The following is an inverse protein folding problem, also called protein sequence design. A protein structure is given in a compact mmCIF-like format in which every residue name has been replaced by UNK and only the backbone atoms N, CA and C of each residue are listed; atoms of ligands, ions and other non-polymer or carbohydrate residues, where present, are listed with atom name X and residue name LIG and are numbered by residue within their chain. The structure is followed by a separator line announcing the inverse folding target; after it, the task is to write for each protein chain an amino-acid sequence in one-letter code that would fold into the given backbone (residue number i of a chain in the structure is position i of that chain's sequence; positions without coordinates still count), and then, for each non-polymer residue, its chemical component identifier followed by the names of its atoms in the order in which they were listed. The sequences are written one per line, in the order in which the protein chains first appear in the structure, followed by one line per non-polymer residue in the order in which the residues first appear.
data_IF_369079338672
#
_entry.id   IF_369079338672
#
_cell.length_a   1.000
_cell.length_b   1.000
_cell.length_c   1.000
_cell.angle_alpha   90.00
_cell.angle_beta   90.00
_cell.angle_gamma   90.00
#
_symmetry.space_group_name_H-M   'P 1'
#
loop_
_entity.id
_entity.type
_entity.pdbx_description
1 polymer ?
#
# COMPACT_ATOMS: atom_id res chain seq x y z
N UNK A 1 -52.37 65.16 -0.23
CA UNK A 1 -51.47 64.06 -0.86
C UNK A 1 -50.34 64.18 -0.49
N UNK A 2 -50.35 62.66 0.95
CA UNK A 2 -49.03 62.66 1.46
C UNK A 2 -49.15 60.88 0.99
N UNK A 3 -47.77 60.87 0.13
CA UNK A 3 -47.73 59.45 -0.29
C UNK A 3 -47.16 58.49 0.89
N UNK A 4 -47.96 57.48 1.10
CA UNK A 4 -47.01 56.08 1.93
C UNK A 4 -46.35 55.40 1.10
N UNK A 5 -45.37 55.52 1.39
CA UNK A 5 -44.29 54.13 0.86
C UNK A 5 -44.13 52.84 1.62
N UNK A 6 -45.03 51.99 1.04
CA UNK A 6 -44.21 50.45 1.41
C UNK A 6 -43.54 50.23 1.20
N UNK A 7 -42.47 50.24 2.11
CA UNK A 7 -40.69 49.43 2.07
C UNK A 7 -41.10 48.05 1.93
N UNK A 8 -41.10 47.26 0.80
CA UNK A 8 -41.19 45.47 0.82
C UNK A 8 -39.62 45.60 1.62
N UNK A 9 -39.37 44.95 2.54
CA UNK A 9 -37.53 44.12 2.95
C UNK A 9 -37.70 42.70 2.34
N UNK A 10 -36.99 42.73 1.47
CA UNK A 10 -36.43 41.11 0.43
C UNK A 10 -35.61 40.48 1.89
N UNK A 11 -35.80 39.91 2.98
CA UNK A 11 -34.69 39.24 3.35
C UNK A 11 -34.46 38.11 1.99
N UNK A 12 -33.05 38.50 1.87
CA UNK A 12 -31.98 37.76 0.76
C UNK A 12 -31.65 36.70 1.75
N UNK A 13 -32.11 35.57 2.12
CA UNK A 13 -31.89 34.65 2.80
C UNK A 13 -30.19 34.00 2.11
N UNK A 14 -29.16 34.24 2.36
CA UNK A 14 -28.05 33.77 2.07
C UNK A 14 -28.40 31.80 2.54
N UNK A 15 -28.62 31.56 1.04
CA UNK A 15 -28.18 29.46 1.16
C UNK A 15 -26.99 29.69 1.47
N UNK A 16 -26.57 29.55 2.97
CA UNK A 16 -25.25 29.10 2.96
C UNK A 16 -24.89 27.49 2.40
N UNK A 17 -23.99 27.31 1.76
CA UNK A 17 -23.48 26.23 0.77
C UNK A 17 -23.39 25.10 1.75
N UNK A 18 -24.44 24.30 2.04
CA UNK A 18 -23.97 22.96 2.82
C UNK A 18 -22.39 22.69 2.80
N UNK A 19 -21.88 22.54 3.73
CA UNK A 19 -20.44 22.05 3.83
C UNK A 19 -20.66 20.90 3.25
N UNK A 20 -20.09 20.20 2.75
CA UNK A 20 -19.52 19.12 1.51
C UNK A 20 -19.19 17.74 2.64
N UNK A 21 -19.75 17.15 3.25
CA UNK A 21 -19.82 16.16 3.93
C UNK A 21 -18.59 15.51 4.12
N UNK A 22 -17.73 15.20 4.70
CA UNK A 22 -16.17 14.55 4.93
C UNK A 22 -16.33 13.74 3.97
N UNK A 23 -15.09 13.30 2.95
CA UNK A 23 -15.28 12.23 2.51
C UNK A 23 -14.75 11.03 3.27
N UNK A 24 -15.31 9.64 2.87
CA UNK A 24 -14.84 8.38 2.96
C UNK A 24 -13.59 7.75 2.28
N UNK A 25 -12.95 6.99 2.76
CA UNK A 25 -11.65 6.14 2.17
C UNK A 25 -11.63 5.11 2.38
N UNK A 26 -11.74 4.10 0.99
CA UNK A 26 -11.76 2.72 1.10
C UNK A 26 -10.28 2.84 0.72
N UNK A 27 -9.47 2.08 1.68
CA UNK A 27 -7.81 1.32 1.40
C UNK A 27 -7.53 0.18 1.02
N UNK A 28 -7.71 -0.92 -0.28
CA UNK A 28 -7.05 -2.13 -0.20
C UNK A 28 -6.23 -2.34 -0.47
N UNK A 29 -5.49 -3.01 0.49
CA UNK A 29 -3.88 -3.62 0.10
C UNK A 29 -3.84 -5.37 -0.03
N UNK A 30 -3.71 -5.83 -0.80
CA UNK A 30 -3.13 -7.13 -1.58
C UNK A 30 -1.62 -7.20 -0.72
N UNK A 31 -1.38 -8.67 -0.35
CA UNK A 31 -0.46 -9.05 -0.09
C UNK A 31 0.28 -10.06 -0.63
N UNK A 32 1.48 -9.33 -1.20
CA UNK A 32 2.29 -10.40 -2.46
C UNK A 32 1.42 -10.30 -3.27
N UNK A 33 0.83 -8.99 -3.34
CA UNK A 33 0.71 -8.41 -5.41
C UNK A 33 1.66 -7.65 -5.75
N UNK A 34 2.30 -7.60 -6.69
CA UNK A 34 3.06 -6.88 -7.11
C UNK A 34 2.56 -6.77 -8.99
N UNK A 35 3.27 -5.74 -9.09
CA UNK A 35 3.21 -5.25 -10.78
C UNK A 35 3.19 -6.65 -11.74
N UNK A 36 4.24 -7.74 -11.93
CA UNK A 36 4.60 -8.43 -12.45
C UNK A 36 3.24 -8.91 -12.67
N UNK A 37 2.17 -9.38 -11.42
CA UNK A 37 0.91 -10.34 -11.93
C UNK A 37 -0.47 -9.37 -11.75
N UNK A 38 -0.21 -8.20 -11.65
CA UNK A 38 -1.55 -7.02 -11.49
C UNK A 38 -1.72 -7.13 -13.29
N UNK A 39 -3.17 -7.39 -13.79
CA UNK A 39 -3.20 -7.54 -14.92
C UNK A 39 -3.21 -5.71 -15.47
N UNK A 40 -3.89 -5.04 -14.93
CA UNK A 40 -3.34 -3.55 -15.05
C UNK A 40 -2.25 -2.87 -15.31
N UNK A 41 -1.38 -3.63 -15.29
CA UNK A 41 -0.12 -3.28 -14.95
C UNK A 41 0.92 -4.90 -16.01
N UNK A 42 0.38 -5.38 -16.96
CA UNK A 42 1.02 -6.14 -18.03
C UNK A 42 1.51 -5.47 -19.45
N UNK A 43 1.17 -4.07 -19.66
CA UNK A 43 1.60 -3.21 -20.31
C UNK A 43 3.35 -2.69 -20.18
N UNK A 44 3.69 -2.70 -19.01
CA UNK A 44 5.17 -2.72 -18.40
C UNK A 44 5.70 -3.97 -18.50
N UNK A 45 5.35 -4.92 -17.15
CA UNK A 45 6.13 -6.04 -17.80
C UNK A 45 6.20 -6.91 -18.44
N UNK A 46 5.42 -7.07 -19.39
CA UNK A 46 4.61 -7.94 -20.54
C UNK A 46 4.52 -9.23 -20.02
N UNK A 47 3.69 -9.53 -19.57
CA UNK A 47 3.76 -10.57 -18.77
C UNK A 47 2.58 -11.47 -19.13
N UNK A 48 2.17 -12.32 -19.68
CA UNK A 48 1.10 -12.94 -21.12
C UNK A 48 0.55 -13.67 -20.27
N UNK A 49 0.21 -13.44 -19.00
CA UNK A 49 -0.85 -14.40 -17.89
C UNK A 49 -0.73 -13.66 -16.60
N UNK A 50 -2.05 -13.28 -16.70
CA UNK A 50 -2.33 -12.90 -15.19
C UNK A 50 -4.05 -13.04 -14.87
N UNK A 51 -3.99 -13.04 -13.16
CA UNK A 51 -5.40 -13.29 -12.74
C UNK A 51 -6.18 -12.07 -13.44
N UNK A 52 -7.75 -12.76 -13.71
CA UNK A 52 -8.60 -12.03 -14.45
C UNK A 52 -9.17 -10.68 -12.96
N UNK A 53 -8.96 -9.71 -13.09
CA UNK A 53 -9.56 -8.86 -12.07
C UNK A 53 -10.40 -7.74 -12.65
N UNK A 54 -11.53 -8.02 -12.90
CA UNK A 54 -12.58 -6.96 -13.36
C UNK A 54 -12.88 -5.45 -12.18
N UNK A 55 -12.83 -5.72 -10.77
CA UNK A 55 -12.84 -4.60 -10.61
C UNK A 55 -11.85 -3.99 -10.23
N UNK A 56 -10.69 -4.78 -9.93
CA UNK A 56 -9.22 -3.84 -9.31
C UNK A 56 -9.11 -2.92 -10.93
N UNK A 57 -9.38 -3.50 -12.58
CA UNK A 57 -8.97 -3.15 -13.60
C UNK A 57 -9.84 -2.09 -13.59
N UNK A 58 -11.48 -2.22 -13.25
CA UNK A 58 -12.59 -1.03 -13.42
C UNK A 58 -11.58 -0.06 -12.29
N UNK A 59 -11.04 -0.22 -11.28
CA UNK A 59 -11.38 1.01 -10.42
C UNK A 59 -9.80 1.84 -11.13
N UNK A 60 -8.64 1.03 -11.63
CA UNK A 60 -7.67 1.59 -12.36
C UNK A 60 -8.25 2.49 -14.12
N UNK A 61 -9.03 2.33 -14.68
CA UNK A 61 -9.89 2.63 -15.82
C UNK A 61 -10.76 3.92 -15.30
N UNK A 62 -11.37 3.76 -14.20
CA UNK A 62 -12.13 4.62 -13.48
C UNK A 62 -11.68 5.67 -12.80
N UNK A 63 -10.27 5.56 -12.90
CA UNK A 63 -9.51 6.35 -11.68
C UNK A 63 -8.38 6.74 -12.31
N UNK A 64 -7.56 6.88 -11.90
CA UNK A 64 -5.78 7.17 -12.37
C UNK A 64 -4.86 5.54 -11.91
N UNK A 65 -4.15 5.75 -12.88
CA UNK A 65 -2.95 4.40 -12.59
C UNK A 65 -1.67 4.75 -11.88
N UNK A 66 -1.22 4.32 -11.43
CA UNK A 66 0.29 5.32 -11.27
C UNK A 66 1.11 4.16 -11.38
N UNK A 67 2.24 4.36 -12.37
CA UNK A 67 3.16 3.76 -13.07
C UNK A 67 4.40 3.58 -12.39
N UNK A 68 5.14 4.16 -12.02
CA UNK A 68 6.18 4.31 -11.32
C UNK A 68 6.08 4.45 -9.60
N UNK A 69 5.47 3.68 -8.97
CA UNK A 69 5.65 3.52 -7.38
C UNK A 69 6.19 2.63 -6.98
N UNK A 70 6.74 2.95 -5.70
CA UNK A 70 7.43 1.63 -5.18
C UNK A 70 7.27 1.34 -3.65
N UNK A 71 6.92 0.21 -2.85
CA UNK A 71 7.20 0.14 -2.03
C UNK A 71 8.35 -0.41 -1.65
N UNK A 72 8.05 -1.06 -0.01
CA UNK A 72 9.17 -1.60 0.65
C UNK A 72 9.29 -3.08 -0.21
N UNK A 73 10.52 -3.55 0.13
CA UNK A 73 10.57 -5.06 -0.90
C UNK A 73 9.71 -6.47 0.50
N UNK A 74 9.38 -6.21 1.53
CA UNK A 74 8.51 -7.11 2.68
C UNK A 74 7.20 -5.76 2.99
N UNK A 75 6.46 -6.74 3.53
CA UNK A 75 5.40 -6.28 4.14
C UNK A 75 5.24 -5.67 4.57
N UNK A 76 5.90 -6.12 6.26
CA UNK A 76 5.44 -5.07 7.63
C UNK A 76 6.25 -3.86 7.33
N UNK A 77 7.75 -3.28 6.63
CA UNK A 77 8.35 -2.03 6.26
C UNK A 77 7.18 -1.35 5.48
N UNK A 78 6.77 -2.04 4.26
CA UNK A 78 5.39 -1.14 3.86
C UNK A 78 4.37 -0.88 4.81
N UNK A 79 3.78 -1.15 5.35
CA UNK A 79 2.77 -1.44 6.55
C UNK A 79 3.21 -0.12 7.20
N UNK A 80 4.45 -0.28 8.13
CA UNK A 80 4.74 0.94 9.00
C UNK A 80 4.76 2.34 8.45
N UNK A 81 5.84 2.34 6.88
CA UNK A 81 5.71 3.42 6.15
C UNK A 81 4.35 4.08 5.99
N UNK A 82 3.65 3.32 5.24
CA UNK A 82 2.22 3.77 4.98
C UNK A 82 1.32 3.74 6.14
N UNK A 83 1.46 3.52 7.34
CA UNK A 83 0.84 3.78 8.69
C UNK A 83 1.39 5.73 9.22
N UNK A 84 2.81 5.50 9.11
CA UNK A 84 3.53 6.32 10.01
C UNK A 84 4.18 7.93 8.88
N UNK A 85 4.08 7.60 7.37
CA UNK A 85 4.26 8.07 6.55
C UNK A 85 6.25 8.51 5.99
N UNK A 86 7.02 7.60 6.95
CA UNK A 86 8.37 7.61 7.43
C UNK A 86 8.75 6.31 6.59
N UNK A 87 10.09 6.39 5.96
CA UNK A 87 10.82 5.20 6.20
C UNK A 87 11.28 4.37 6.62
N UNK A 88 12.02 3.21 6.54
CA UNK A 88 12.15 2.24 7.64
C UNK A 88 12.92 2.84 8.62
N UNK A 89 14.35 3.33 8.01
CA UNK A 89 15.21 3.87 8.81
C UNK A 89 14.91 4.52 10.00
N UNK A 90 14.00 5.37 9.79
CA UNK A 90 13.26 6.69 10.85
C UNK A 90 12.51 6.14 11.83
N UNK A 91 11.88 4.33 11.41
CA UNK A 91 10.63 3.96 11.84
C UNK A 91 11.27 2.54 13.01
N UNK A 92 12.35 1.92 12.14
CA UNK A 92 13.25 0.77 12.92
C UNK A 92 12.13 -0.34 12.22
N UNK A 93 11.20 -0.43 11.44
CA UNK A 93 10.85 -1.50 11.10
C UNK A 93 11.25 -1.91 9.34
N UNK A 94 12.27 -2.16 9.67
CA UNK A 94 13.05 -2.42 8.40
C UNK A 94 12.89 -3.88 7.92
N UNK A 95 12.32 -4.68 8.56
CA UNK A 95 12.04 -6.52 7.94
C UNK A 95 10.39 -6.99 8.61
N UNK A 96 10.30 -7.81 8.40
CA UNK A 96 9.03 -8.66 8.56
C UNK A 96 8.74 -8.58 10.59
N UNK A 97 7.97 -7.91 10.97
CA UNK A 97 7.82 -7.93 12.92
C UNK A 97 7.77 -9.30 13.03
N UNK A 98 8.50 -9.82 14.21
CA UNK A 98 8.06 -11.03 15.04
C UNK A 98 8.25 -10.72 16.19
N UNK A 99 7.81 -11.63 17.05
CA UNK A 99 7.81 -11.76 19.01
C UNK A 99 9.26 -11.18 19.00
N UNK A 100 9.10 -9.90 19.63
CA UNK A 100 10.43 -9.12 20.12
C UNK A 100 10.97 -8.37 19.33
N UNK A 101 10.92 -7.73 17.90
CA UNK A 101 11.86 -7.61 16.87
C UNK A 101 11.01 -6.93 16.04
N UNK A 102 11.91 -6.05 16.08
CA UNK A 102 11.30 -4.91 14.61
C UNK A 102 9.56 -4.27 14.62
N UNK A 103 9.74 -4.30 15.52
CA UNK A 103 8.48 -3.55 16.35
C UNK A 103 7.77 -2.41 15.70
N UNK A 104 7.13 -1.70 15.64
CA UNK A 104 6.88 -0.33 15.54
C UNK A 104 6.86 0.48 16.73
N UNK A 105 6.95 1.40 16.66
CA UNK A 105 7.33 2.34 17.84
C UNK A 105 5.70 2.88 18.34
N UNK A 106 5.27 2.45 19.62
CA UNK A 106 4.34 2.68 19.94
C UNK A 106 3.40 4.15 19.90
N UNK A 107 4.55 4.97 20.10
CA UNK A 107 4.18 6.31 20.28
C UNK A 107 4.46 7.00 18.18
N UNK A 108 4.43 6.49 17.54
CA UNK A 108 4.51 7.31 16.30
C UNK A 108 2.44 7.84 16.13
N UNK A 109 3.40 8.79 15.10
CA UNK A 109 2.26 9.58 14.95
C UNK A 109 1.29 8.68 13.57
N UNK A 110 0.42 7.63 14.17
CA UNK A 110 0.26 6.75 12.90
C UNK A 110 -1.53 7.53 12.23
N UNK A 111 -1.58 7.34 11.14
CA UNK A 111 -2.33 7.79 9.99
C UNK A 111 -3.82 8.26 11.29
N UNK A 112 -4.23 7.13 11.87
CA UNK A 112 -5.61 7.26 12.25
C UNK A 112 -5.47 8.21 13.86
N UNK A 113 -4.32 8.07 14.35
CA UNK A 113 -4.57 8.69 15.46
C UNK A 113 -4.23 10.24 15.10
N UNK A 114 -3.74 11.00 14.04
CA UNK A 114 -3.96 11.99 12.90
C UNK A 114 -4.79 12.16 12.70
N UNK A 115 -5.98 11.81 12.03
CA UNK A 115 -7.04 11.97 12.06
C UNK A 115 -7.96 12.36 13.22
N UNK A 116 -7.84 11.22 14.30
CA UNK A 116 -8.55 11.92 15.69
C UNK A 116 -7.85 12.74 15.58
N UNK A 117 -6.75 13.58 16.21
CA UNK A 117 -6.13 14.53 16.61
C UNK A 117 -6.60 15.61 15.90
N UNK A 118 -6.82 15.93 14.79
CA UNK A 118 -7.31 16.88 13.80
C UNK A 118 -8.90 17.33 14.05
N UNK A 119 -9.30 16.82 14.86
CA UNK A 119 -10.57 16.58 15.08
C UNK A 119 -11.94 16.16 14.18
N UNK A 120 -11.17 15.77 13.36
CA UNK A 120 -12.02 14.93 12.43
C UNK A 120 -12.90 13.37 12.96
N UNK A 121 -14.24 13.11 12.98
CA UNK A 121 -14.57 11.94 13.80
C UNK A 121 -15.30 11.16 12.44
N UNK A 122 -14.16 10.22 12.33
CA UNK A 122 -13.96 9.07 11.82
C UNK A 122 -14.60 7.80 11.99
N UNK A 123 -15.29 6.93 11.39
CA UNK A 123 -15.01 5.78 11.93
C UNK A 123 -13.39 4.62 11.21
N UNK A 124 -12.95 4.63 12.01
CA UNK A 124 -11.70 4.20 11.58
C UNK A 124 -11.65 2.22 11.49
N UNK A 125 -11.34 1.65 10.59
CA UNK A 125 -11.43 0.38 10.49
C UNK A 125 -10.00 -0.26 9.59
N UNK A 126 -9.38 -1.27 10.81
CA UNK A 126 -8.90 -2.23 9.90
C UNK A 126 -9.27 -3.30 9.85
N UNK A 127 -8.84 -3.84 8.83
CA UNK A 127 -9.18 -5.08 8.71
C UNK A 127 -8.25 -6.14 8.21
N UNK A 128 -8.40 -7.69 8.72
CA UNK A 128 -7.14 -8.64 8.05
C UNK A 128 -5.46 -8.13 8.55
N UNK A 129 -4.82 -7.81 7.81
CA UNK A 129 -3.82 -8.41 8.80
C UNK A 129 -2.92 -7.25 8.85
N UNK A 130 -2.37 -7.31 10.18
CA UNK A 130 -1.76 -6.02 10.82
C UNK A 130 -0.03 -5.96 10.66
N UNK A 131 0.75 -7.00 11.06
CA UNK A 131 2.10 -7.43 10.90
C UNK A 131 3.13 -6.02 11.41
N UNK A 132 2.47 -5.33 12.10
CA UNK A 132 3.11 -4.40 13.26
C UNK A 132 3.33 -4.28 14.34
N UNK A 133 3.14 -5.36 14.77
CA UNK A 133 3.60 -5.63 16.58
C UNK A 133 3.16 -7.29 16.59
N UNK A 134 3.14 -7.57 18.05
CA UNK A 134 3.44 -9.44 18.71
C UNK A 134 2.29 -9.57 18.24
N UNK A 135 2.50 -10.73 17.70
CA UNK A 135 1.29 -11.72 17.56
C UNK A 135 0.49 -12.37 19.11
N UNK A 136 1.17 -11.83 20.25
CA UNK A 136 0.25 -12.09 21.31
C UNK A 136 -0.14 -10.88 22.12
N UNK A 137 -0.21 -9.47 21.22
CA UNK A 137 -0.62 -8.53 21.45
C UNK A 137 -1.71 -7.63 21.47
N UNK A 138 -2.57 -8.74 21.92
CA UNK A 138 -4.03 -9.00 22.12
C UNK A 138 -4.64 -7.76 22.68
N UNK A 139 -4.44 -6.52 22.51
CA UNK A 139 -4.97 -5.72 23.26
C UNK A 139 -4.25 -4.62 24.14
N UNK A 140 -2.51 -4.97 23.57
CA UNK A 140 -1.56 -4.23 24.62
C UNK A 140 -1.24 -3.30 23.13
N UNK A 141 0.05 -2.10 23.70
CA UNK A 141 0.62 -1.27 23.10
C UNK A 141 0.66 -0.72 21.58
N UNK A 142 1.06 -1.65 21.03
CA UNK A 142 0.48 -1.81 19.71
C UNK A 142 0.05 -2.93 18.63
N UNK A 143 -1.12 -2.97 19.44
CA UNK A 143 -2.19 -3.69 18.81
C UNK A 143 -2.97 -2.36 18.15
N UNK A 144 -3.67 -2.56 16.70
CA UNK A 144 -4.24 -2.03 16.08
C UNK A 144 -5.06 -0.54 16.86
N UNK A 145 -5.78 -1.30 18.27
CA UNK A 145 -6.69 -0.25 18.67
C UNK A 145 -5.56 0.60 19.35
N UNK A 146 -4.49 0.48 19.85
CA UNK A 146 -3.79 1.37 21.11
C UNK A 146 -3.44 2.20 19.85
N UNK A 147 -2.73 1.73 18.31
CA UNK A 147 -2.24 2.40 17.50
C UNK A 147 -3.23 3.28 16.37
N UNK A 148 -4.57 3.45 16.94
CA UNK A 148 -5.50 4.88 16.99
C UNK A 148 -7.09 4.29 16.11
N UNK A 149 -6.94 2.59 15.93
CA UNK A 149 -8.34 2.08 14.81
C UNK A 149 -9.13 1.77 16.23
N UNK A 150 -10.64 2.10 15.66
CA UNK A 150 -11.92 2.04 16.76
C UNK A 150 -12.09 0.97 16.32
N UNK A 151 -11.97 -0.06 15.44
CA UNK A 151 -12.18 -1.46 14.70
C UNK A 151 -11.22 -2.03 14.62
N UNK A 152 -11.05 -3.25 14.88
CA UNK A 152 -10.03 -4.31 14.22
C UNK A 152 -10.71 -5.28 14.45
N UNK A 153 -10.63 -5.95 13.23
CA UNK A 153 -10.62 -7.14 13.39
C UNK A 153 -10.00 -8.11 11.89
N UNK A 154 -9.15 -9.19 12.24
CA UNK A 154 -7.85 -10.10 11.47
C UNK A 154 -7.05 -10.53 12.58
N UNK A 155 -5.36 -10.86 11.81
CA UNK A 155 -4.48 -11.75 12.32
C UNK A 155 -3.25 -10.27 12.55
N UNK A 156 -3.34 -10.67 14.18
CA UNK A 156 -1.60 -9.86 14.55
C UNK A 156 -0.62 -10.14 13.67
N UNK A 157 -0.44 -11.32 13.53
CA UNK A 157 0.97 -12.01 12.45
C UNK A 157 1.31 -12.03 11.05
N UNK A 158 2.11 -12.07 10.27
CA UNK A 158 2.64 -11.85 9.00
C UNK A 158 1.76 -13.07 8.11
N UNK A 159 0.99 -14.01 8.60
CA UNK A 159 0.77 -14.77 7.36
C UNK A 159 -1.02 -15.62 8.51
N UNK A 160 -1.44 -16.37 7.55
CA UNK A 160 -2.79 -16.99 8.23
C UNK A 160 -2.33 -18.45 8.00
N UNK A 161 -1.94 -19.24 9.31
CA UNK A 161 -2.18 -20.90 9.42
C UNK A 161 -2.91 -21.59 7.96
N UNK A 162 -4.05 -21.18 8.10
CA UNK A 162 -4.62 -21.72 7.03
C UNK A 162 -6.04 -20.50 6.69
N UNK A 163 -6.75 -20.11 5.59
CA UNK A 163 -7.50 -19.65 5.10
C UNK A 163 -9.06 -19.52 5.40
N UNK A 164 -9.34 -21.19 6.43
CA UNK A 164 -10.09 -21.80 6.32
C UNK A 164 -10.74 -22.40 7.81
N UNK A 165 -9.27 -21.88 8.95
CA UNK A 165 -9.15 -22.20 10.14
C UNK A 165 -7.96 -21.35 10.63
N UNK A 166 -8.81 -20.08 10.89
CA UNK A 166 -7.67 -19.14 11.47
C UNK A 166 -8.29 -18.23 12.65
N UNK A 167 -7.27 -17.62 13.24
CA UNK A 167 -7.16 -17.29 14.25
C UNK A 167 -7.98 -15.77 14.12
N UNK A 168 -8.78 -15.36 14.05
CA UNK A 168 -9.62 -13.90 13.85
C UNK A 168 -9.55 -13.02 15.02
N UNK A 169 -8.68 -11.54 15.34
CA UNK A 169 -8.91 -11.14 16.72
C UNK A 169 -9.71 -10.18 16.20
N UNK A 170 -10.41 -10.20 16.85
CA UNK A 170 -11.48 -8.78 16.93
C UNK A 170 -11.79 -7.95 18.45
N UNK A 171 -10.94 -6.48 18.37
CA UNK A 171 -10.68 -5.70 19.04
C UNK A 171 -10.07 -5.87 20.37
N UNK A 172 -9.17 -7.01 20.66
CA UNK A 172 -8.24 -7.86 21.50
C UNK A 172 -8.76 -9.14 21.68
N UNK A 173 -10.14 -9.37 21.18
CA UNK A 173 -10.39 -10.97 21.74
C UNK A 173 -10.50 -12.01 20.21
N UNK A 174 -9.43 -12.67 20.25
CA UNK A 174 -9.35 -13.82 19.06
C UNK A 174 -10.42 -15.52 19.35
N UNK A 175 -10.78 -15.06 18.34
CA UNK A 175 -11.49 -16.59 17.81
C UNK A 175 -11.21 -17.34 16.57
N UNK A 176 -11.28 -18.67 16.46
CA UNK A 176 -11.23 -18.94 15.17
C UNK A 176 -12.11 -19.36 14.62
N UNK A 177 -11.85 -18.68 13.59
CA UNK A 177 -13.20 -18.94 12.19
C UNK A 177 -12.71 -19.95 11.14
N UNK A 178 -13.92 -20.59 10.81
CA UNK A 178 -13.85 -21.58 9.43
C UNK A 178 -14.55 -20.77 8.22
N UNK A 179 -14.86 -18.96 8.41
CA UNK A 179 -15.44 -18.45 7.01
C UNK A 179 -13.53 -18.17 6.16
N UNK A 180 -13.97 -18.45 5.36
CA UNK A 180 -13.02 -18.26 4.07
C UNK A 180 -12.32 -16.85 3.96
N UNK A 181 -10.60 -16.50 4.93
CA UNK A 181 -10.20 -15.24 5.03
C UNK A 181 -10.72 -13.96 4.11
N UNK A 182 -10.48 -14.05 3.34
CA UNK A 182 -10.82 -13.06 2.26
C UNK A 182 -12.34 -12.98 2.33
N UNK A 183 -13.10 -13.38 2.71
CA UNK A 183 -14.69 -13.23 2.85
C UNK A 183 -15.39 -12.38 3.73
N UNK A 184 -14.05 -13.29 4.52
CA UNK A 184 -14.74 -13.11 6.71
C UNK A 184 -14.02 -10.93 6.89
N UNK A 185 -13.29 -11.02 5.85
CA UNK A 185 -12.72 -9.79 5.79
C UNK A 185 -13.63 -8.31 5.34
N UNK A 186 -14.65 -8.69 4.05
CA UNK A 186 -15.42 -7.76 3.40
C UNK A 186 -16.60 -8.07 4.45
N UNK A 187 -16.97 -9.05 5.34
CA UNK A 187 -18.20 -9.35 6.43
C UNK A 187 -17.72 -8.50 7.13
N UNK A 188 -16.91 -8.37 8.08
CA UNK A 188 -16.69 -7.64 8.64
C UNK A 188 -15.95 -6.05 9.03
N UNK A 189 -15.76 -5.64 7.39
CA UNK A 189 -15.96 -4.05 7.62
C UNK A 189 -17.12 -3.96 7.18
N UNK A 190 -18.50 -4.50 6.72
CA UNK A 190 -19.93 -4.14 5.89
C UNK A 190 -20.63 -4.35 7.83
N UNK A 191 -20.23 -5.07 8.44
CA UNK A 191 -20.47 -5.35 9.72
C UNK A 191 -20.11 -4.01 10.69
N UNK A 192 -18.68 -3.35 10.49
CA UNK A 192 -18.59 -2.77 11.05
C UNK A 192 -19.23 -0.96 10.52
N UNK A 193 -19.36 -0.61 9.41
CA UNK A 193 -19.43 0.47 8.90
C UNK A 193 -21.47 0.36 8.75
N UNK A 194 -21.90 -0.74 8.69
CA UNK A 194 -23.03 -0.58 8.75
C UNK A 194 -23.71 -0.52 7.37
N UNK A 195 -24.98 -0.96 6.95
CA UNK A 195 -25.22 -1.79 5.57
C UNK A 195 -25.79 -0.41 4.79
N UNK A 196 -25.20 0.67 5.63
CA UNK A 196 -25.96 2.09 4.58
C UNK A 196 -24.00 3.23 5.21
N UNK A 197 -22.97 2.61 5.30
CA UNK A 197 -21.46 3.51 5.99
C UNK A 197 -22.44 3.94 7.10
N UNK A 198 -23.46 4.46 7.54
CA UNK A 198 -23.92 5.68 8.77
C UNK A 198 -23.89 7.36 8.03
N UNK A 199 -24.51 7.61 8.69
CA UNK A 199 -24.05 9.23 8.34
C UNK A 199 -22.34 9.83 8.51
N UNK A 200 -21.47 9.09 9.34
CA UNK A 200 -20.74 9.58 9.89
C UNK A 200 -19.38 9.25 8.59
N UNK A 201 -18.27 9.75 8.58
CA UNK A 201 -17.30 9.79 7.37
C UNK A 201 -16.91 8.79 8.04
N UNK A 202 -16.07 7.60 7.01
CA UNK A 202 -15.23 6.28 7.03
C UNK A 202 -13.65 6.08 6.79
N UNK A 203 -13.07 5.83 7.43
CA UNK A 203 -11.73 5.18 6.53
C UNK A 203 -11.46 3.50 7.13
N UNK A 204 -11.56 2.91 6.02
CA UNK A 204 -11.45 1.61 6.05
C UNK A 204 -9.86 1.28 5.27
N UNK A 205 -9.15 0.60 6.05
CA UNK A 205 -7.88 -0.07 5.89
C UNK A 205 -8.38 -1.57 5.85
N UNK A 206 -8.55 -1.95 4.67
CA UNK A 206 -8.75 -3.29 4.22
C UNK A 206 -7.36 -3.70 4.03
N UNK A 207 -6.68 -4.79 4.69
CA UNK A 207 -5.00 -5.23 4.52
C UNK A 207 -5.77 -6.75 4.18
N UNK A 208 -6.06 -7.74 2.66
CA UNK A 208 -6.27 -8.68 3.07
C UNK A 208 -4.53 -9.68 3.22
N UNK A 209 -5.57 -11.05 3.50
CA UNK A 209 -3.87 -11.79 3.63
C UNK A 209 -3.86 -12.49 2.01
N UNK A 210 -4.55 -12.39 1.42
CA UNK A 210 -4.58 -12.96 -0.55
C UNK A 210 -3.90 -11.91 -1.17
N UNK A 211 -2.75 -12.20 -2.01
CA UNK A 211 -2.62 -13.93 -1.96
C UNK A 211 -1.91 -14.52 -1.44
N UNK A 212 -0.78 -14.25 -0.42
CA UNK A 212 0.25 -14.51 0.07
C UNK A 212 -0.39 -16.30 0.43
N UNK A 213 1.01 -16.75 0.83
CA UNK A 213 1.16 -18.07 1.50
C UNK A 213 0.71 -18.69 2.63
N UNK A 214 0.27 -19.60 2.96
CA UNK A 214 -0.07 -20.75 2.34
C UNK A 214 -1.30 -20.67 0.87
N UNK A 215 -0.28 -21.09 -0.03
CA UNK A 215 -1.33 -21.06 -1.55
C UNK A 215 -2.34 -22.39 -0.94
N UNK A 216 -3.68 -21.76 -1.68
CA UNK A 216 -5.10 -22.74 -1.60
C UNK A 216 -5.61 -22.60 -2.93
N UNK A 217 -6.88 -23.41 -2.65
CA UNK A 217 -8.08 -23.23 -3.53
C UNK A 217 -9.20 -22.50 -3.08
N UNK A 218 -9.12 -21.48 -3.11
CA UNK A 218 -10.35 -20.46 -2.68
C UNK A 218 -11.88 -20.80 -3.23
N UNK A 219 -12.97 -20.58 -2.35
CA UNK A 219 -14.39 -21.15 -2.53
C UNK A 219 -14.60 -20.43 -4.38
N UNK A 220 -15.03 -21.94 -4.79
CA UNK A 220 -15.44 -22.15 -6.13
C UNK A 220 -16.12 -21.24 -7.06
N UNK A 221 -17.33 -20.37 -6.37
CA UNK A 221 -17.95 -19.21 -6.60
C UNK A 221 -17.33 -18.11 -7.21
N UNK A 222 -15.90 -17.81 -6.16
CA UNK A 222 -15.20 -16.65 -6.26
C UNK A 222 -13.75 -16.63 -7.51
N UNK A 223 -13.80 -17.39 -8.52
CA UNK A 223 -12.77 -17.55 -9.37
C UNK A 223 -12.98 -18.47 -10.70
N UNK A 224 -12.68 -18.10 -11.51
CA UNK A 224 -12.93 -19.09 -12.80
C UNK A 224 -12.16 -20.15 -12.96
N UNK A 225 -11.14 -20.39 -12.34
CA UNK A 225 -9.88 -21.70 -12.29
C UNK A 225 -10.76 -23.26 -12.21
N UNK A 226 -10.73 -23.49 -13.56
CA UNK A 226 -11.49 -25.34 -13.29
C UNK A 226 -10.72 -26.30 -13.15
N UNK A 227 -10.71 -27.27 -12.60
CA UNK A 227 -9.74 -28.52 -12.94
C UNK A 227 -8.36 -28.25 -11.33
N UNK A 228 -8.14 -27.52 -10.43
CA UNK A 228 -7.52 -26.94 -9.31
C UNK A 228 -8.17 -28.43 -8.32
N UNK A 229 -6.95 -28.99 -7.86
CA UNK A 229 -7.87 -30.16 -6.85
C UNK A 229 -7.69 -29.72 -5.35
N UNK A 230 -6.92 -28.52 -5.18
CA UNK A 230 -6.75 -27.91 -3.53
C UNK A 230 -5.70 -29.31 -2.79
N UNK A 231 -5.38 -29.83 -3.25
CA UNK A 231 -4.33 -31.28 -2.72
C UNK A 231 -3.03 -30.28 -2.66
N UNK A 232 -1.74 -30.38 -1.69
CA UNK A 232 -0.85 -30.05 -1.26
C UNK A 232 0.27 -30.01 -2.56
N UNK A 233 -0.15 -31.34 -3.40
CA UNK A 233 0.87 -32.21 -4.24
C UNK A 233 0.44 -31.11 -5.12
N UNK A 234 -0.62 -30.66 -5.92
CA UNK A 234 -0.74 -30.00 -6.76
C UNK A 234 -0.39 -28.50 -7.28
N UNK A 235 -0.87 -27.99 -5.46
CA UNK A 235 -0.40 -26.42 -5.34
C UNK A 235 1.25 -26.45 -5.49
N UNK A 236 1.93 -27.55 -4.59
CA UNK A 236 3.21 -27.34 -5.11
C UNK A 236 3.82 -27.57 -6.33
N UNK A 237 2.86 -28.39 -7.89
CA UNK A 237 3.62 -28.11 -8.82
C UNK A 237 2.92 -27.61 -9.83
N UNK A 238 1.79 -26.63 -9.47
CA UNK A 238 1.20 -25.76 -10.12
C UNK A 238 1.19 -24.70 -9.56
N UNK A 239 2.05 -23.73 -8.53
CA UNK A 239 1.42 -22.80 -7.67
C UNK A 239 1.46 -21.46 -8.34
N UNK A 240 0.95 -21.23 -9.72
CA UNK A 240 0.56 -19.89 -10.57
C UNK A 240 -0.93 -20.27 -10.25
N UNK A 241 -2.09 -21.03 -10.98
CA UNK A 241 -2.82 -21.01 -10.42
C UNK A 241 -3.91 -20.94 -10.01
N UNK A 242 -2.81 -21.63 -8.66
CA UNK A 242 -3.46 -21.23 -7.06
C UNK A 242 -3.64 -20.04 -6.46
N UNK A 243 -2.39 -19.30 -6.53
CA UNK A 243 -2.02 -17.59 -6.81
C UNK A 243 -3.10 -16.93 -7.43
N UNK A 244 -3.39 -17.36 -8.94
CA UNK A 244 -4.03 -16.16 -9.46
C UNK A 244 -5.54 -16.97 -8.71
N UNK A 245 -6.05 -18.31 -8.55
CA UNK A 245 -7.42 -17.88 -7.87
C UNK A 245 -7.63 -17.19 -6.79
N UNK A 246 -6.31 -17.26 -6.07
CA UNK A 246 -6.37 -16.51 -4.62
C UNK A 246 -6.57 -14.97 -5.07
N UNK A 247 -5.99 -14.12 -6.17
CA UNK A 247 -6.18 -12.75 -6.97
C UNK A 247 -7.42 -12.86 -7.49
N UNK A 248 -8.12 -13.75 -8.17
CA UNK A 248 -9.52 -13.30 -8.34
C UNK A 248 -10.63 -13.63 -7.56
N UNK A 249 -10.13 -14.22 -6.89
CA UNK A 249 -11.46 -14.17 -5.56
C UNK A 249 -10.91 -13.29 -4.62
N UNK A 250 -10.15 -12.35 -4.57
CA UNK A 250 -10.40 -11.01 -3.75
C UNK A 250 -10.87 -10.31 -4.51
N UNK A 251 -10.27 -9.87 -5.63
CA UNK A 251 -10.92 -8.87 -6.78
C UNK A 251 -12.87 -9.05 -6.79
N UNK A 252 -13.50 -10.63 -6.68
CA UNK A 252 -14.93 -10.58 -6.57
C UNK A 252 -15.12 -9.87 -4.82
N UNK A 253 -14.37 -10.12 -4.01
CA UNK A 253 -14.57 -9.89 -2.67
C UNK A 253 -14.54 -8.05 -2.59
N UNK A 254 -13.50 -7.58 -3.63
CA UNK A 254 -13.24 -5.94 -3.62
C UNK A 254 -14.67 -5.65 -4.15
N UNK A 255 -15.23 -6.59 -5.21
CA UNK A 255 -16.80 -6.41 -5.82
C UNK A 255 -17.60 -6.25 -5.09
N UNK A 256 -17.74 -7.46 -4.23
CA UNK A 256 -18.74 -7.67 -3.39
C UNK A 256 -18.99 -6.33 -2.58
N UNK A 257 -17.96 -5.92 -1.91
CA UNK A 257 -17.78 -4.26 -0.89
C UNK A 257 -18.15 -3.51 -1.23
N UNK A 258 -18.16 -3.28 -2.99
CA UNK A 258 -18.22 -2.15 -3.51
C UNK A 258 -19.63 -1.79 -4.02
N UNK A 259 -20.15 -3.25 -4.47
CA UNK A 259 -21.53 -3.21 -4.36
C UNK A 259 -22.35 -3.58 -3.34
N UNK A 260 -22.20 -3.53 -2.42
CA UNK A 260 -22.53 -3.74 -1.04
C UNK A 260 -23.15 -2.39 -0.45
N UNK A 261 -22.03 -1.04 -0.62
CA UNK A 261 -21.99 -0.15 -0.25
C UNK A 261 -23.61 0.95 -0.80
N UNK A 262 -24.13 1.82 -0.21
CA UNK A 262 -25.05 2.93 -0.36
C UNK A 262 -24.75 3.79 -2.19
N UNK A 263 -25.43 4.23 -2.80
CA UNK A 263 -25.59 5.70 -3.36
C UNK A 263 -24.04 5.38 -4.49
N UNK A 264 -24.28 4.99 -5.19
CA UNK A 264 -23.28 4.58 -6.09
C UNK A 264 -23.21 5.90 -7.27
N UNK A 265 -21.81 6.57 -7.00
CA UNK A 265 -21.75 7.71 -8.48
C UNK A 265 -21.92 7.07 -9.56
N UNK A 266 -21.82 8.15 -10.76
CA UNK A 266 -21.92 7.22 -12.24
C UNK A 266 -20.59 6.68 -12.86
N UNK A 267 -20.07 6.31 -12.26
CA UNK A 267 -18.87 5.36 -12.45
C UNK A 267 -19.08 3.75 -11.24
N UNK A 268 -20.10 3.81 -10.92
CA UNK A 268 -20.78 2.44 -9.94
C UNK A 268 -19.49 2.37 -8.86
N UNK A 269 -18.88 3.53 -8.44
CA UNK A 269 -18.26 3.69 -6.93
C UNK A 269 -19.02 4.79 -6.28
N UNK A 270 -18.49 3.72 -4.79
CA UNK A 270 -19.87 4.65 -3.72
C UNK A 270 -19.30 5.90 -3.64
N UNK A 271 -21.01 6.84 -4.08
CA UNK A 271 -20.29 8.61 -3.62
C UNK A 271 -19.51 9.09 -2.77
N UNK A 272 -19.08 9.99 -2.66
CA UNK A 272 -18.04 10.73 -1.67
C UNK A 272 -17.26 10.12 -1.17
N UNK A 273 -16.42 9.11 -1.79
CA UNK A 273 -15.19 8.19 -1.37
C UNK A 273 -14.38 7.84 -2.15
N UNK A 274 -13.44 8.39 -1.84
CA UNK A 274 -11.70 7.82 -2.54
C UNK A 274 -11.45 6.13 -2.33
N UNK A 275 -11.54 5.12 -3.75
CA UNK A 275 -10.83 4.02 -3.96
C UNK A 275 -10.11 3.95 -4.12
N UNK A 276 -8.94 3.26 -3.30
CA UNK A 276 -7.17 3.06 -3.27
C UNK A 276 -7.59 2.01 -3.36
N UNK A 277 -6.35 0.93 -4.04
CA UNK A 277 -6.11 -0.30 -4.36
C UNK A 277 -4.01 -0.34 -4.52
N UNK A 278 -3.98 -1.23 -3.53
CA UNK A 278 -2.53 -1.48 -3.92
C UNK A 278 -1.76 -2.73 -3.71
N UNK A 279 -0.98 -3.09 -3.92
CA UNK A 279 0.38 -4.42 -3.28
C UNK A 279 1.21 -3.64 -2.19
N UNK A 280 1.08 -4.59 -1.23
CA UNK A 280 1.91 -4.10 -0.74
C UNK A 280 3.84 -4.54 -0.39
N UNK A 281 4.18 -5.49 -1.45
CA UNK A 281 5.45 -5.41 -2.23
C UNK A 281 5.45 -6.55 -3.56
N UNK A 282 6.14 -6.86 -3.88
CA UNK A 282 6.75 -7.52 -5.03
C UNK A 282 5.98 -8.73 -5.20
N UNK A 283 5.41 -9.42 -5.90
CA UNK A 283 4.59 -10.63 -6.18
C UNK A 283 5.55 -11.95 -5.48
N UNK A 284 4.79 -13.22 -5.00
CA UNK A 284 4.70 -14.05 -4.63
C UNK A 284 5.76 -14.51 -5.23
N UNK A 285 6.97 -14.96 -4.71
CA UNK A 285 8.15 -15.75 -5.29
C UNK A 285 7.76 -16.94 -6.21
N UNK A 286 6.95 -18.10 -5.77
CA UNK A 286 6.69 -18.69 -6.66
C UNK A 286 5.74 -18.86 -7.99
N UNK A 287 5.01 -17.70 -7.70
CA UNK A 287 4.00 -17.52 -9.07
C UNK A 287 5.76 -16.52 -9.89
N UNK A 288 6.25 -15.91 -9.74
CA UNK A 288 7.41 -14.71 -10.25
C UNK A 288 7.80 -16.03 -11.51
N UNK A 289 8.60 -16.75 -10.46
CA UNK A 289 9.67 -17.67 -11.34
C UNK A 289 8.64 -18.63 -12.53
N UNK A 290 7.53 -18.84 -12.35
CA UNK A 290 6.38 -19.23 -13.53
C UNK A 290 6.43 -18.22 -14.71
N UNK A 291 6.22 -17.31 -14.37
CA UNK A 291 5.69 -16.31 -15.16
C UNK A 291 6.80 -15.47 -15.87
N UNK A 292 7.91 -15.65 -15.38
CA UNK A 292 8.92 -14.71 -15.62
C UNK A 292 10.60 -16.06 -15.73
N UNK A 293 10.30 -16.77 -16.77
CA UNK A 293 11.54 -17.96 -16.69
C UNK A 293 13.01 -17.59 -17.30
N UNK A 294 13.49 -17.98 -16.66
CA UNK A 294 15.18 -17.58 -17.27
C UNK A 294 15.40 -16.53 -18.60
N UNK A 295 16.35 -15.96 -18.56
CA UNK A 295 17.63 -15.88 -17.98
C UNK A 295 17.08 -15.14 -16.34
N UNK A 296 16.03 -14.44 -16.46
CA UNK A 296 15.30 -13.69 -15.45
C UNK A 296 15.60 -14.29 -13.84
N UNK A 297 16.47 -14.66 -13.72
CA UNK A 297 16.68 -15.61 -11.96
C UNK A 297 17.58 -14.91 -11.64
N UNK A 298 17.89 -13.58 -11.56
CA UNK A 298 18.81 -12.76 -10.31
C UNK A 298 17.57 -12.11 -9.19
N UNK A 299 17.32 -12.76 -8.30
CA UNK A 299 16.63 -13.22 -7.18
C UNK A 299 15.02 -12.41 -7.61
N UNK A 300 14.00 -13.35 -7.53
CA UNK A 300 12.95 -12.70 -8.14
C UNK A 300 11.84 -12.44 -6.96
N UNK A 301 10.88 -11.41 -7.31
CA UNK A 301 9.22 -10.61 -6.74
C UNK A 301 9.71 -10.20 -5.27
N UNK A 302 9.36 -10.58 -3.87
CA UNK A 302 9.29 -10.54 -2.71
C UNK A 302 10.34 -10.58 -2.48
N UNK A 303 10.65 -9.80 -1.40
CA UNK A 303 12.23 -9.62 -0.71
C UNK A 303 13.54 -9.44 -1.49
N UNK A 304 12.88 -8.46 -2.66
CA UNK A 304 14.66 -8.30 -3.45
C UNK A 304 14.12 -6.30 -3.63
N UNK A 305 15.54 -5.20 -4.14
CA UNK A 305 15.27 -4.41 -4.33
C UNK A 305 15.08 -4.56 -5.61
N UNK A 306 14.83 -5.07 -6.58
CA UNK A 306 14.34 -5.12 -7.75
C UNK A 306 13.16 -4.99 -8.34
N UNK A 307 12.74 -4.17 -9.51
CA UNK A 307 11.56 -3.46 -9.53
C UNK A 307 10.55 -4.99 -9.71
N UNK A 308 10.98 -5.89 -9.92
CA UNK A 308 9.25 -7.10 -8.99
C UNK A 308 9.41 -7.46 -7.98
N UNK A 309 10.21 -6.88 -7.29
CA UNK A 309 10.44 -6.55 -5.84
C UNK A 309 9.58 -5.79 -4.80
N UNK A 310 9.76 -4.37 -5.61
CA UNK A 310 9.74 -3.35 -5.33
C UNK A 310 8.12 -2.35 -5.79
N UNK A 311 8.28 -2.43 -7.64
CA UNK A 311 6.85 -1.92 -7.69
C UNK A 311 5.69 -2.92 -7.70
N UNK A 312 4.67 -1.91 -7.47
CA UNK A 312 3.24 -2.50 -7.08
C UNK A 312 2.59 -1.64 -7.90
N UNK A 313 0.90 -2.64 -7.90
CA UNK A 313 -0.01 -1.44 -8.66
C UNK A 313 -0.41 -0.36 -7.63
N UNK A 314 -0.90 0.65 -7.97
CA UNK A 314 -1.50 1.35 -7.26
C UNK A 314 -2.35 2.27 -8.08
N UNK A 315 -3.93 2.28 -7.98
CA UNK A 315 -4.57 2.80 -8.58
C UNK A 315 -5.80 3.43 -7.40
N UNK A 316 -6.35 4.35 -8.11
CA UNK A 316 -6.93 5.55 -7.07
C UNK A 316 -8.44 6.14 -7.95
N UNK A 317 -9.43 6.45 -7.57
CA UNK A 317 -10.61 5.94 -8.24
C UNK A 317 -11.91 7.08 -7.36
N UNK A 318 -13.01 7.64 -7.85
CA UNK A 318 -14.03 7.73 -6.80
C UNK A 318 -13.79 9.14 -6.90
N UNK A 319 -14.26 9.94 -5.65
CA UNK A 319 -14.63 11.09 -5.46
C UNK A 319 -13.32 11.88 -5.50
N UNK A 320 -13.51 13.48 -6.03
CA UNK A 320 -12.30 14.25 -5.96
C UNK A 320 -11.60 14.08 -7.08
N UNK A 321 -11.89 12.63 -7.92
CA UNK A 321 -10.35 12.49 -8.94
C UNK A 321 -10.84 12.84 -10.35
N UNK A 322 -10.40 14.23 -11.01
CA UNK A 322 -10.53 14.63 -12.15
C UNK A 322 -10.42 13.56 -13.52
N UNK A 323 -10.51 13.82 -14.94
CA UNK A 323 -9.99 13.63 -15.99
C UNK A 323 -9.89 11.95 -15.84
N UNK A 324 -10.36 10.94 -15.10
CA UNK A 324 -10.11 9.32 -14.92
C UNK A 324 -9.77 8.43 -16.35
N UNK A 325 -9.41 7.72 -16.29
CA UNK A 325 -8.57 6.74 -17.61
C UNK A 325 -7.05 7.31 -18.01
N UNK A 326 -6.43 7.63 -17.43
CA UNK A 326 -5.01 8.20 -17.48
C UNK A 326 -4.26 7.39 -16.34
N UNK A 327 -2.70 7.66 -16.50
CA UNK A 327 -1.60 7.13 -16.07
C UNK A 327 -1.13 8.20 -15.60
N UNK A 328 -0.34 7.81 -14.25
CA UNK A 328 0.60 9.42 -13.87
C UNK A 328 1.64 8.18 -13.89
N UNK A 329 2.97 9.02 -14.68
CA UNK A 329 4.06 8.36 -14.57
C UNK A 329 5.38 8.86 -13.74
N UNK A 330 4.70 10.23 -12.69
CA UNK A 330 5.64 10.52 -11.82
C UNK A 330 6.32 9.36 -11.13
N UNK A 331 7.62 9.26 -10.37
CA UNK A 331 7.88 9.00 -9.23
C UNK A 331 6.45 9.12 -7.64
N UNK A 332 6.47 8.03 -7.46
CA UNK A 332 5.49 7.86 -6.01
C UNK A 332 6.12 6.65 -5.39
N UNK A 333 6.26 7.07 -4.16
CA UNK A 333 6.09 6.41 -3.38
C UNK A 333 4.72 5.44 -2.31
N UNK A 334 4.81 4.51 -1.66
CA UNK A 334 3.55 4.10 -1.45
C UNK A 334 3.23 4.87 0.00
N UNK A 335 4.67 5.28 0.83
CA UNK A 335 4.43 6.30 1.97
C UNK A 335 4.10 7.02 1.88
N UNK A 336 3.49 7.89 0.40
CA UNK A 336 2.94 9.21 0.19
C UNK A 336 1.38 9.35 0.51
N UNK A 337 0.72 7.97 0.42
CA UNK A 337 -0.53 7.22 0.73
C UNK A 337 -0.83 8.03 2.35
N UNK A 338 -0.01 8.07 2.99
CA UNK A 338 -0.03 9.04 4.61
C UNK A 338 -0.58 10.12 4.37
N UNK A 339 0.31 11.17 3.62
CA UNK A 339 -0.36 12.61 3.13
C UNK A 339 -0.97 13.19 2.80
N UNK A 340 -1.40 11.83 1.80
CA UNK A 340 -2.42 11.85 0.91
C UNK A 340 -3.42 11.51 1.96
N UNK A 341 -3.74 10.70 2.38
CA UNK A 341 -5.06 10.10 3.00
C UNK A 341 -5.40 11.71 4.02
N UNK A 342 -4.18 11.96 4.78
CA UNK A 342 -4.69 12.89 5.88
C UNK A 342 -5.05 14.37 4.98
N UNK A 343 -4.16 15.21 3.93
CA UNK A 343 -4.90 15.86 3.05
C UNK A 343 -6.46 16.12 2.61
N UNK A 344 -6.35 14.78 2.18
CA UNK A 344 -8.04 14.26 1.96
C UNK A 344 -9.28 14.03 2.66
N UNK A 345 -9.13 13.97 4.04
CA UNK A 345 -9.76 13.53 5.04
C UNK A 345 -9.88 14.98 5.86
N UNK A 346 -8.64 16.00 5.27
CA UNK A 346 -8.60 17.50 5.79
C UNK A 346 -8.08 17.11 7.56
N UNK A 347 -7.11 16.61 7.37
CA UNK A 347 -6.70 15.72 8.99
C UNK A 347 -5.65 16.47 8.86
N UNK A 348 -5.03 17.55 8.47
CA UNK A 348 -3.26 18.12 8.33
C UNK A 348 -3.51 19.21 9.53
N UNK A 349 -4.44 19.59 9.93
CA UNK A 349 -4.49 20.46 10.67
C UNK A 349 -3.02 20.01 12.18
N UNK A 350 -2.83 18.77 12.43
CA UNK A 350 -1.94 18.29 13.43
C UNK A 350 -0.99 18.18 12.98
N UNK A 351 0.23 18.51 13.68
CA UNK A 351 1.63 18.46 13.05
C UNK A 351 2.24 17.75 14.33
N UNK A 352 3.11 16.66 14.47
CA UNK A 352 4.23 16.94 15.08
C UNK A 352 5.17 17.75 15.32
N UNK A 353 6.27 17.85 16.32
CA UNK A 353 6.57 18.50 16.48
C UNK A 353 7.95 19.14 15.39
N UNK A 354 8.38 20.21 14.79
CA UNK A 354 8.87 20.53 13.80
C UNK A 354 10.09 19.51 13.15
N UNK A 355 11.03 19.07 14.21
CA UNK A 355 11.94 18.54 14.09
C UNK A 355 11.10 16.78 13.72
N UNK A 356 10.31 17.23 13.46
CA UNK A 356 10.00 15.79 13.14
C UNK A 356 9.98 15.36 11.63
N UNK A 357 10.39 14.54 11.07
CA UNK A 357 10.88 14.69 9.36
C UNK A 357 9.76 13.32 8.88
N UNK A 358 8.83 13.69 7.91
CA UNK A 358 7.98 13.04 7.04
C UNK A 358 8.79 12.79 5.84
N UNK A 359 8.76 11.60 5.19
CA UNK A 359 8.94 11.59 4.09
C UNK A 359 7.98 11.10 3.20
N UNK A 360 6.88 11.34 3.51
CA UNK A 360 5.78 11.32 2.90
C UNK A 360 5.32 12.58 1.75
N UNK A 361 4.76 12.66 0.67
CA UNK A 361 4.29 13.74 0.23
C UNK A 361 2.74 13.44 -0.45
N UNK A 362 2.00 14.46 -0.53
CA UNK A 362 0.38 13.95 -1.03
C UNK A 362 0.59 14.09 -2.55
N UNK A 363 -0.44 12.79 -2.81
CA UNK A 363 -0.80 12.46 -4.55
C UNK A 363 -2.38 13.48 -4.62
N UNK A 364 -2.89 14.29 -4.02
CA UNK A 364 -3.63 15.02 -4.02
C UNK A 364 -3.69 15.66 -5.56
N UNK A 365 -2.48 16.60 -5.55
CA UNK A 365 -2.01 16.97 -6.94
C UNK A 365 -2.59 16.17 -7.96
N UNK A 366 -2.44 15.10 -7.98
CA UNK A 366 -2.34 14.47 -9.27
C UNK A 366 -4.11 13.88 -9.31
N UNK A 367 -4.83 13.77 -8.31
CA UNK A 367 -6.17 13.52 -8.55
C UNK A 367 -6.89 14.65 -8.56
N UNK A 368 -6.32 16.10 -8.56
CA UNK A 368 -7.27 16.86 -9.33
C UNK A 368 -6.78 18.08 -10.23
N UNK A 369 -5.78 17.69 -10.47
CA UNK A 369 -4.93 18.16 -12.14
C UNK A 369 -4.22 17.30 -12.71
N UNK A 370 -4.80 17.14 -14.01
CA UNK A 370 -4.00 16.18 -14.97
C UNK A 370 -3.00 16.57 -15.50
N UNK A 371 -2.23 17.62 -15.26
CA UNK A 371 -1.17 18.50 -15.31
C UNK A 371 -0.22 18.35 -14.26
N UNK A 372 -0.74 18.01 -13.17
CA UNK A 372 0.25 18.17 -12.19
C UNK A 372 1.62 17.47 -12.50
N UNK A 373 2.81 18.29 -12.00
CA UNK A 373 4.29 17.75 -11.86
C UNK A 373 4.53 17.04 -10.76
N UNK A 374 5.87 16.50 -11.34
CA UNK A 374 6.69 15.28 -10.49
C UNK A 374 6.64 16.43 -8.68
N UNK A 375 5.73 15.54 -7.80
CA UNK A 375 5.95 16.16 -6.39
C UNK A 375 7.18 15.77 -5.29
N UNK A 376 7.61 14.87 -6.38
CA UNK A 376 9.52 14.19 -6.20
C UNK A 376 10.18 13.89 -7.21
N UNK A 377 11.70 14.16 -7.16
CA UNK A 377 12.16 13.99 -8.41
C UNK A 377 12.54 12.50 -8.44
N UNK A 378 12.57 11.50 -7.54
CA UNK A 378 12.71 10.17 -7.04
C UNK A 378 11.89 9.69 -6.17
N UNK A 379 12.04 8.22 -6.25
CA UNK A 379 11.29 6.81 -5.43
C UNK A 379 12.78 6.16 -4.83
N UNK A 380 12.43 6.02 -3.27
CA UNK A 380 13.48 5.13 -2.50
C UNK A 380 12.61 3.87 -2.15
N UNK A 381 13.74 3.17 -1.64
CA UNK A 381 13.13 1.77 -1.38
C UNK A 381 14.30 1.04 -0.20
N UNK A 382 14.22 0.42 1.23
CA UNK A 382 15.15 0.14 1.33
C UNK A 382 15.47 -1.49 1.98
N UNK A 383 16.56 -2.12 2.56
CA UNK A 383 16.27 -3.32 2.82
C UNK A 383 17.21 -3.70 3.87
N UNK A 384 16.83 -4.12 5.33
CA UNK A 384 17.51 -4.74 6.32
C UNK A 384 18.37 -6.21 6.74
N UNK A 385 18.75 -6.65 7.07
CA UNK A 385 19.37 -8.07 7.52
C UNK A 385 18.82 -7.68 8.95
N UNK A 386 18.64 -9.66 9.58
CA UNK A 386 18.95 -9.32 10.97
C UNK A 386 20.39 -8.98 11.49
N UNK A 387 20.26 -8.10 13.10
CA UNK A 387 21.59 -8.16 13.79
C UNK A 387 21.66 -9.62 13.83
N UNK A 388 22.77 -10.30 13.94
CA UNK A 388 22.92 -11.50 14.65
C UNK A 388 23.72 -11.31 16.36
N UNK A 389 24.00 -10.60 16.42
CA UNK A 389 24.54 -10.13 17.71
C UNK A 389 24.17 -10.39 19.02
N UNK A 390 23.11 -11.01 18.79
CA UNK A 390 21.83 -11.51 20.02
C UNK A 390 21.63 -11.10 21.11
N UNK A 391 20.85 -9.67 20.57
CA UNK A 391 20.30 -8.71 21.70
C UNK A 391 18.48 -9.04 21.42
N UNK A 392 18.17 -9.06 22.78
CA UNK A 392 16.88 -9.36 23.18
C UNK A 392 15.87 -8.11 22.49
N UNK A 393 16.68 -6.97 21.57
CA UNK A 393 15.53 -6.54 21.03
C UNK A 393 16.04 -6.21 19.48
N UNK A 394 16.76 -6.89 18.90
CA UNK A 394 16.81 -7.69 17.64
C UNK A 394 17.02 -6.18 16.54
N UNK A 395 18.28 -5.49 16.84
CA UNK A 395 17.98 -4.09 15.81
C UNK A 395 18.42 -4.81 14.35
N UNK A 396 18.00 -3.75 13.24
CA UNK A 396 18.42 -4.15 12.07
C UNK A 396 19.35 -3.50 11.61
N UNK A 397 20.19 -4.14 10.70
CA UNK A 397 21.22 -3.86 10.20
C UNK A 397 21.24 -3.37 8.56
N UNK A 398 20.93 -2.26 8.24
CA UNK A 398 21.29 -1.69 6.51
C UNK A 398 21.76 -3.18 5.81
N UNK A 399 20.99 -3.51 4.56
CA UNK A 399 21.81 -4.32 3.95
C UNK A 399 21.63 -3.78 2.33
N UNK A 400 20.61 -3.00 1.70
CA UNK A 400 20.81 -2.20 0.54
C UNK A 400 19.84 -1.87 0.49
N UNK A 401 20.13 -0.56 -0.65
CA UNK A 401 18.75 0.53 -0.70
C UNK A 401 18.70 0.56 -2.40
N UNK A 402 17.60 1.25 -3.09
CA UNK A 402 17.36 1.68 -4.36
C UNK A 402 16.86 2.62 -4.66
N UNK A 403 17.24 4.06 -5.22
CA UNK A 403 16.83 5.30 -5.45
C UNK A 403 16.44 5.11 -6.82
N UNK A 404 15.13 5.85 -7.66
CA UNK A 404 15.18 5.92 -9.34
C UNK A 404 14.43 6.67 -9.56
N UNK A 405 14.70 7.73 -10.88
CA UNK A 405 14.20 8.80 -11.16
C UNK A 405 13.23 7.92 -12.02
N UNK A 406 12.70 8.69 -13.18
CA UNK A 406 11.95 8.71 -14.20
C UNK A 406 12.26 7.52 -15.32
N UNK A 407 13.89 7.43 -15.56
CA UNK A 407 14.21 6.27 -16.28
C UNK A 407 15.40 5.86 -15.85
N UNK A 408 15.88 5.96 -14.75
CA UNK A 408 17.44 5.07 -14.19
C UNK A 408 17.05 5.27 -12.85
N UNK A 409 17.41 3.86 -12.12
CA UNK A 409 17.70 3.63 -10.87
C UNK A 409 19.10 2.87 -10.54
N UNK A 410 19.26 3.22 -9.03
CA UNK A 410 20.46 3.10 -8.68
C UNK A 410 20.15 1.72 -7.42
N UNK A 411 21.27 1.05 -7.31
CA UNK A 411 20.90 -0.02 -6.17
C UNK A 411 22.54 -0.18 -5.55
N UNK A 412 22.66 -0.16 -3.99
CA UNK A 412 23.58 0.04 -3.35
C UNK A 412 23.18 -1.04 -2.15
N UNK A 413 24.08 -2.49 -2.14
CA UNK A 413 23.97 -3.08 -0.91
C UNK A 413 25.50 -2.78 -0.03
N UNK A 414 25.12 -3.56 1.26
CA UNK A 414 26.18 -3.30 2.09
C UNK A 414 27.94 -4.11 1.89
N UNK A 415 27.48 -5.26 1.01
CA UNK A 415 28.67 -5.67 0.85
C UNK A 415 29.68 -4.45 -0.09
N UNK A 416 29.10 -3.63 -0.70
CA UNK A 416 29.92 -2.43 -1.67
C UNK A 416 28.98 -2.89 -3.00
N UNK A 417 28.81 -3.15 -3.44
CA UNK A 417 27.84 -3.64 -4.67
C UNK A 417 26.96 -2.87 -5.03
N UNK A 418 27.54 -2.24 -6.57
CA UNK A 418 26.62 -1.09 -7.02
C UNK A 418 25.94 -1.54 -8.21
N UNK A 419 24.52 -1.40 -8.78
CA UNK A 419 23.93 -1.80 -9.39
C UNK A 419 23.01 -0.22 -10.13
N UNK A 420 23.09 -0.49 -11.48
CA UNK A 420 22.48 1.01 -12.08
C UNK A 420 21.93 0.27 -13.37
N UNK A 421 20.18 0.76 -13.92
CA UNK A 421 19.22 0.50 -14.97
C UNK A 421 18.88 1.21 -15.53
N UNK A 422 18.75 1.28 -17.02
CA UNK A 422 17.70 2.48 -17.44
C UNK A 422 16.21 1.44 -17.76
N UNK A 423 15.08 1.67 -16.79
CA UNK A 423 14.28 1.03 -16.61
C UNK A 423 13.26 1.27 -17.97
N UNK A 424 13.36 2.25 -18.78
CA UNK A 424 12.43 2.66 -20.20
C UNK A 424 13.08 1.50 -21.05
N UNK A 425 14.13 1.64 -21.04
CA UNK A 425 14.47 0.28 -22.01
C UNK A 425 15.07 -0.95 -21.60
N UNK A 426 15.62 -1.18 -20.02
CA UNK A 426 15.60 -2.57 -19.93
C UNK A 426 14.45 -2.45 -18.37
N UNK A 427 13.31 -2.71 -18.56
CA UNK A 427 12.65 -2.64 -17.03
C UNK A 427 12.54 -3.92 -16.74
N UNK A 428 13.73 -4.78 -16.74
CA UNK A 428 13.89 -6.45 -16.18
C UNK A 428 14.91 -6.15 -15.65
N UNK A 429 15.87 -4.67 -15.61
CA UNK A 429 17.30 -4.85 -15.24
C UNK A 429 18.40 -5.92 -15.50
N UNK A 430 18.61 -6.12 -16.56
CA UNK A 430 19.45 -7.45 -17.21
C UNK A 430 20.40 -6.60 -17.24
N UNK A 431 21.14 -5.41 -17.73
CA UNK A 431 22.36 -4.80 -17.91
C UNK A 431 22.75 -3.74 -17.34
N UNK A 432 23.57 -4.12 -16.25
CA UNK A 432 23.74 -2.87 -14.89
C UNK A 432 25.06 -2.04 -15.86
N UNK A 433 24.45 -0.66 -15.62
CA UNK A 433 24.94 0.92 -16.60
C UNK A 433 26.75 0.57 -16.16
N UNK A 434 26.79 0.62 -14.93
CA UNK A 434 27.96 1.04 -14.35
C UNK A 434 29.35 0.10 -14.66
N UNK A 435 29.01 -1.20 -15.57
CA UNK A 435 29.60 -2.08 -16.32
C UNK A 435 30.00 -1.57 -17.81
N UNK A 436 28.74 -1.56 -18.37
CA UNK A 436 29.01 -1.88 -19.58
C UNK A 436 27.81 -0.28 -20.28
N UNK A 437 27.92 0.75 -19.63
CA UNK A 437 27.04 1.78 -20.15
C UNK A 437 27.71 3.27 -20.59
N UNK A 438 27.34 3.97 -21.23
CA UNK A 438 28.04 5.21 -22.07
C UNK A 438 28.54 5.70 -20.91
N UNK A 439 29.21 7.11 -20.86
CA UNK A 439 29.86 7.78 -20.05
C UNK A 439 28.93 9.13 -19.06
N UNK A 440 27.64 8.99 -20.14
CA UNK A 440 26.57 10.17 -19.44
C UNK A 440 26.16 9.05 -18.79
N UNK A 441 25.87 7.94 -18.87
CA UNK A 441 24.55 7.15 -18.08
C UNK A 441 25.41 6.81 -17.07
N UNK A 442 26.67 6.35 -16.79
CA UNK A 442 27.67 6.36 -15.64
C UNK A 442 27.30 7.47 -14.79
N UNK A 443 27.37 8.67 -15.30
CA UNK A 443 27.22 10.13 -14.67
C UNK A 443 25.56 10.03 -14.06
N UNK A 444 24.65 9.69 -15.04
CA UNK A 444 23.41 9.28 -14.18
C UNK A 444 23.40 8.69 -13.14
N UNK A 445 23.66 7.38 -13.15
CA UNK A 445 23.67 6.99 -12.12
C UNK A 445 24.48 7.25 -10.82
N UNK A 446 25.33 7.81 -11.01
CA UNK A 446 26.36 8.89 -9.84
C UNK A 446 25.33 9.57 -9.16
N UNK A 447 24.80 10.38 -10.16
CA UNK A 447 23.96 11.28 -9.38
C UNK A 447 22.79 10.92 -8.27
N UNK A 448 22.26 10.06 -9.00
CA UNK A 448 21.52 8.91 -7.97
C UNK A 448 22.12 8.38 -6.98
N UNK A 449 23.09 7.84 -7.50
CA UNK A 449 23.76 7.50 -6.20
C UNK A 449 24.27 8.95 -4.94
N UNK A 450 24.79 9.85 -5.58
CA UNK A 450 24.49 10.82 -4.41
C UNK A 450 23.49 11.86 -3.85
N UNK A 451 22.12 11.46 -4.79
CA UNK A 451 20.35 11.45 -3.98
C UNK A 451 20.73 10.76 -2.57
N UNK A 452 20.60 9.30 -3.41
CA UNK A 452 20.20 8.09 -2.05
C UNK A 452 21.26 8.84 -0.45
N UNK A 453 22.32 8.72 -0.91
CA UNK A 453 23.57 9.41 0.50
C UNK A 453 22.92 10.66 0.83
N UNK A 454 22.93 11.58 0.16
CA UNK A 454 21.95 12.85 0.69
C UNK A 454 20.50 12.26 1.40
N UNK A 455 19.89 11.79 0.82
CA UNK A 455 18.62 11.47 1.79
C UNK A 455 18.92 10.94 3.07
N UNK A 456 19.93 9.33 2.86
CA UNK A 456 19.82 8.66 4.05
C UNK A 456 20.64 9.06 5.31
N UNK A 457 21.72 10.54 4.80
CA UNK A 457 22.52 10.79 5.46
C UNK A 457 22.15 12.33 6.43
N UNK A 458 20.75 12.93 5.72
CA UNK A 458 20.65 13.93 6.63
C UNK A 458 20.05 13.73 7.55
N UNK A 459 19.45 12.51 8.04
CA UNK A 459 19.01 12.42 9.72
C UNK A 459 20.80 11.56 10.33
N UNK A 460 20.92 12.27 11.37
CA UNK A 460 21.88 12.32 12.48
C UNK A 460 21.46 10.84 13.07
N UNK A 461 20.30 10.42 13.36
CA UNK A 461 20.06 8.91 13.32
C UNK A 461 19.67 8.01 12.40
N UNK A 462 19.89 7.89 11.11
CA UNK A 462 20.05 7.13 10.31
C UNK A 462 20.47 6.26 10.93
N UNK A 463 20.01 4.62 9.91
CA UNK A 463 20.88 3.42 10.28
C UNK A 463 21.62 3.21 9.62
N UNK A 464 21.91 4.44 8.30
CA UNK A 464 22.99 4.23 7.56
C UNK A 464 24.17 4.68 7.84
N UNK A 465 24.76 5.29 8.76
CA UNK A 465 25.22 6.33 9.33
C UNK A 465 26.77 5.73 8.58
N UNK A 466 26.91 4.48 8.65
CA UNK A 466 28.35 4.00 7.71
C UNK A 466 28.80 4.17 5.93
N UNK A 467 27.55 4.85 5.48
CA UNK A 467 27.44 4.91 4.01
C UNK A 467 27.83 6.60 4.16
N UNK A 468 27.63 7.21 5.16
CA UNK A 468 27.79 8.68 5.20
C UNK A 468 29.30 9.29 5.85
N UNK A 469 30.15 8.46 5.63
CA UNK A 469 31.42 8.59 6.19
C UNK A 469 32.04 8.67 4.15
#
# INVERSE_FOLDING_TARGET
MKHVATGIFLLLGSLGKAEASPPNVLLFILDDYGAVSAESYQDIFRTNRTAPTPHITGICQKGIRFTKVWSNPTCSPTRANLLTGRYSFRTGVGRPCSLGQNEIGADEPTLPRLIEKSGQSYKLANVGKWHLGQSNDKGGRLAPNFMGWDYFSGVLSGGLPNYYSWPNTINGETVYTSTYATTKNIDDVLGYLGKNGGNQPYFAWIAFNAPHTPLHLPPGNLHSYQLLSGTNRDIRNNPVPYYESMVEATDTEIGRLLDSLPDQNRDGLPDNTLVIVMGDNGTQNSAVRTLMPAPFERASGKGTLYEHGVRVPLCIAGDGVVSPGRDVESPVNITDLYQTILEYTKSTSFRPDSEFAFDSVSLVPYLKNSEAKPQRPWVFTEQFNADSNGSASGGILPSGAAIGDLQHRFIRYDDEREECFDIIVDPLETSNLLNSGTHEAKLKCSKLRATMLDLVCSDSKSAWSEWCE
#
